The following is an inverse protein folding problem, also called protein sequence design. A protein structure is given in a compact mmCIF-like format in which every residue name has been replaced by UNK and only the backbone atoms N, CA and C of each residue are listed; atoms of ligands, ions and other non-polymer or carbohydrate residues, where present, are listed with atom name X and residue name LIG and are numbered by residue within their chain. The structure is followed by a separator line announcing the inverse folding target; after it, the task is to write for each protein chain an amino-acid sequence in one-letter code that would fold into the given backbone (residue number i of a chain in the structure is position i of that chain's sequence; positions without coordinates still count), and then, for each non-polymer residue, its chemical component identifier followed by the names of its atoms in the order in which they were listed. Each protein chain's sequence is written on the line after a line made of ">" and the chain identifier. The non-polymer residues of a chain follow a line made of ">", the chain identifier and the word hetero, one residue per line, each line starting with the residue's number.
data_IF_709291942433
#
_entry.id   IF_709291942433
#
_cell.length_a   1.000
_cell.length_b   1.000
_cell.length_c   1.000
_cell.angle_alpha   90.00
_cell.angle_beta   90.00
_cell.angle_gamma   90.00
#
_symmetry.space_group_name_H-M   'P 1'
#
loop_
_entity.id
_entity.type
_entity.pdbx_description
1 polymer ?
#
# COMPACT_ATOMS: atom_id res chain seq x y z
N UNK A 1 23.90 26.74 0.26
CA UNK A 1 24.47 25.41 -0.24
C UNK A 1 22.99 24.53 -0.09
N UNK A 2 21.82 24.45 -1.15
CA UNK A 2 20.88 23.20 -0.83
C UNK A 2 21.56 21.88 -0.95
N UNK A 3 21.11 21.16 0.09
CA UNK A 3 21.50 20.02 -0.08
C UNK A 3 20.49 18.81 -1.20
N UNK A 4 21.49 18.99 -2.19
CA UNK A 4 20.85 18.57 -3.65
C UNK A 4 19.94 17.37 -3.46
N UNK A 5 20.88 16.17 -2.32
CA UNK A 5 20.80 14.85 -2.20
C UNK A 5 20.45 13.92 -1.10
N UNK A 6 19.69 15.02 -0.33
CA UNK A 6 18.60 13.95 0.54
C UNK A 6 17.62 12.64 -0.41
N UNK A 7 18.30 11.81 -0.69
CA UNK A 7 17.93 10.70 -1.74
C UNK A 7 18.08 9.61 -0.06
N UNK A 8 16.60 9.36 0.63
CA UNK A 8 16.54 8.03 1.25
C UNK A 8 17.03 6.95 0.04
N UNK A 9 17.79 5.93 0.56
CA UNK A 9 17.61 4.50 -0.50
C UNK A 9 16.40 3.96 -1.31
N UNK A 10 16.57 3.34 -2.43
CA UNK A 10 15.02 3.04 -3.24
C UNK A 10 14.29 2.41 -2.07
N UNK A 11 14.81 1.20 -1.42
CA UNK A 11 13.61 0.32 -0.67
C UNK A 11 12.84 1.15 0.50
N UNK A 12 13.90 2.46 1.01
CA UNK A 12 12.77 3.23 2.40
C UNK A 12 11.87 3.80 2.02
N UNK A 13 11.96 4.70 0.69
CA UNK A 13 10.99 5.11 -0.19
C UNK A 13 9.95 4.62 -0.93
N UNK A 14 10.18 3.39 -1.37
CA UNK A 14 8.78 2.29 -1.59
C UNK A 14 8.26 1.86 -0.29
N UNK A 15 8.84 1.46 1.06
CA UNK A 15 8.29 1.14 1.86
C UNK A 15 7.42 2.43 2.42
N UNK A 16 7.83 3.54 2.76
CA UNK A 16 7.12 4.86 3.05
C UNK A 16 5.39 4.58 2.36
N UNK A 17 6.12 4.84 1.26
CA UNK A 17 4.82 4.40 -0.03
C UNK A 17 3.64 3.83 0.79
N UNK A 18 4.32 2.37 0.57
CA UNK A 18 3.31 1.06 0.70
C UNK A 18 2.65 1.57 2.53
N UNK A 19 3.44 1.74 3.27
CA UNK A 19 2.82 2.19 4.83
C UNK A 19 1.78 3.42 4.75
N UNK A 20 2.34 4.61 4.23
CA UNK A 20 1.18 5.88 3.85
C UNK A 20 0.00 5.61 3.17
N UNK A 21 0.42 4.59 1.82
CA UNK A 21 -0.99 4.11 1.34
C UNK A 21 -1.74 3.38 1.76
N UNK A 22 -1.33 2.13 2.56
CA UNK A 22 -2.17 1.74 3.69
C UNK A 22 -2.43 1.85 4.44
N UNK A 23 -2.47 2.89 5.09
CA UNK A 23 -3.00 3.62 6.77
C UNK A 23 -3.91 4.19 5.73
N UNK A 24 -4.09 5.06 4.33
CA UNK A 24 -5.05 5.61 3.85
C UNK A 24 -6.32 4.76 3.67
N UNK A 25 -5.83 3.34 2.55
CA UNK A 25 -7.09 2.84 2.23
C UNK A 25 -7.97 2.10 3.53
N UNK A 26 -6.76 2.14 4.48
CA UNK A 26 -7.58 1.81 6.08
C UNK A 26 -9.04 3.00 6.08
N UNK A 27 -8.48 3.82 6.34
CA UNK A 27 -8.91 4.98 6.66
C UNK A 27 -10.01 5.74 5.32
N UNK A 28 -10.18 5.20 4.49
CA UNK A 28 -10.61 6.40 3.25
C UNK A 28 -11.19 5.01 2.13
N UNK A 29 -10.90 3.46 1.92
CA UNK A 29 -11.06 2.97 1.02
C UNK A 29 -10.49 3.36 -0.46
N UNK A 30 -9.79 3.98 -0.24
CA UNK A 30 -9.28 5.06 -1.67
C UNK A 30 -7.66 4.58 -1.64
N UNK A 31 -7.07 4.69 -2.75
CA UNK A 31 -5.96 5.35 -2.80
C UNK A 31 -5.13 6.46 -2.90
N UNK A 32 -4.21 6.71 -1.88
CA UNK A 32 -3.57 8.09 -1.99
C UNK A 32 -2.95 8.27 -3.45
N UNK A 33 -3.10 9.40 -4.25
CA UNK A 33 -2.60 10.11 -4.58
C UNK A 33 -1.03 10.51 -4.64
N UNK A 34 -0.40 10.43 -5.74
CA UNK A 34 1.51 10.96 -5.60
C UNK A 34 1.33 12.18 -5.23
N UNK A 35 0.88 13.42 -5.49
CA UNK A 35 0.51 14.43 -5.52
C UNK A 35 0.03 14.74 -3.91
N UNK A 36 -0.97 14.21 -3.06
CA UNK A 36 -1.38 14.13 -1.98
C UNK A 36 -0.27 13.27 -0.73
N UNK A 37 0.44 12.54 -1.06
CA UNK A 37 2.26 12.07 -0.82
C UNK A 37 3.18 13.37 -0.73
N UNK A 38 3.08 14.20 -1.80
CA UNK A 38 4.12 15.04 -1.91
C UNK A 38 3.73 16.11 -1.12
N UNK A 39 2.83 16.58 -1.13
CA UNK A 39 2.34 17.50 -0.62
C UNK A 39 2.41 17.27 1.25
N UNK A 40 2.62 16.49 1.81
CA UNK A 40 2.85 16.06 2.87
C UNK A 40 4.11 16.38 3.58
N UNK A 41 5.29 16.15 2.40
CA UNK A 41 6.81 15.81 2.12
C UNK A 41 7.39 17.29 2.33
N UNK A 42 6.66 18.08 2.58
CA UNK A 42 7.37 19.48 2.76
C UNK A 42 7.73 19.98 4.63
N UNK A 43 9.27 20.06 4.64
CA UNK A 43 9.40 20.39 5.72
C UNK A 43 10.01 22.01 6.17
N UNK A 44 9.62 22.58 6.71
CA UNK A 44 9.99 24.02 7.50
C UNK A 44 10.68 24.26 8.15
N UNK A 45 11.92 24.48 7.89
CA UNK A 45 13.00 24.81 9.43
C UNK A 45 12.80 26.34 9.81
N UNK A 46 12.35 26.43 11.00
CA UNK A 46 12.07 27.62 11.56
C UNK A 46 13.63 28.20 11.75
N UNK A 47 13.82 29.15 11.31
CA UNK A 47 15.37 29.97 11.54
C UNK A 47 15.51 29.58 13.33
N UNK A 48 16.76 28.96 14.04
CA UNK A 48 17.00 28.93 15.01
C UNK A 48 17.28 30.33 15.49
N UNK A 49 16.80 30.37 16.46
CA UNK A 49 17.18 32.13 17.50
C UNK A 49 18.59 31.99 17.77
N UNK A 50 19.46 32.41 16.94
CA UNK A 50 21.08 32.18 17.48
C UNK A 50 21.00 33.45 18.97
N UNK A 51 21.34 33.46 19.54
CA UNK A 51 21.50 34.45 20.46
C UNK A 51 22.38 35.85 19.72
N UNK A 52 21.92 36.66 19.32
CA UNK A 52 21.92 37.56 18.57
C UNK A 52 22.25 38.86 20.01
N UNK A 53 23.54 39.34 19.52
CA UNK A 53 23.61 40.25 20.53
C UNK A 53 22.50 41.58 20.38
N UNK A 54 21.75 42.19 21.42
CA UNK A 54 20.90 43.09 21.13
C UNK A 54 20.99 44.71 19.67
N UNK A 55 20.59 44.60 18.82
CA UNK A 55 20.46 45.46 17.90
C UNK A 55 20.28 44.85 16.81
N UNK A 56 19.89 43.32 15.95
CA UNK A 56 19.96 43.35 14.53
C UNK A 56 18.63 42.06 14.98
N UNK A 57 17.79 42.63 13.65
CA UNK A 57 16.56 41.64 13.42
C UNK A 57 17.10 40.54 12.63
N UNK A 58 16.97 39.32 13.07
CA UNK A 58 17.40 37.67 12.55
C UNK A 58 16.85 37.87 11.46
N UNK A 59 18.02 38.06 10.39
CA UNK A 59 18.19 37.86 8.80
C UNK A 59 17.82 36.50 8.71
N UNK A 60 17.09 35.50 8.84
CA UNK A 60 17.24 34.44 8.61
C UNK A 60 15.85 33.87 7.75
N UNK A 61 16.54 33.75 6.45
CA UNK A 61 15.26 32.86 5.79
C UNK A 61 14.70 31.46 5.97
N UNK A 62 13.54 31.52 5.99
CA UNK A 62 13.10 30.17 6.12
C UNK A 62 13.53 28.93 5.41
N UNK A 63 14.29 27.91 6.14
CA UNK A 63 14.92 26.99 5.01
C UNK A 63 13.77 26.17 4.73
N UNK A 64 12.93 25.65 3.48
CA UNK A 64 12.55 24.42 3.09
C UNK A 64 13.05 23.50 2.68
N UNK A 65 13.03 22.74 2.94
CA UNK A 65 13.02 21.70 2.69
C UNK A 65 11.90 20.30 2.15
N UNK A 66 11.95 20.35 0.43
CA UNK A 66 11.14 19.06 0.15
C UNK A 66 11.65 17.91 -0.25
N UNK A 67 10.63 17.17 -0.01
CA UNK A 67 11.27 15.60 -0.21
C UNK A 67 10.43 15.44 -2.16
N UNK A 68 10.51 14.60 -3.03
CA UNK A 68 9.78 14.15 -3.72
C UNK A 68 9.66 12.77 -4.19
N UNK A 69 8.93 12.02 -4.05
CA UNK A 69 8.94 10.76 -4.79
C UNK A 69 8.32 10.71 -5.93
N UNK A 70 9.21 9.51 -6.78
CA UNK A 70 9.64 10.06 -7.96
C UNK A 70 8.17 8.74 -8.51
N UNK A 71 7.63 8.34 -9.55
CA UNK A 71 6.69 7.98 -10.34
C UNK A 71 6.42 6.85 -10.20
N UNK A 72 8.04 6.14 -10.38
CA UNK A 72 8.42 4.83 -10.11
C UNK A 72 8.39 4.24 -8.84
N UNK A 73 9.39 5.14 -7.89
CA UNK A 73 9.06 4.81 -6.68
C UNK A 73 7.84 4.76 -5.67
N UNK A 74 6.79 5.02 -6.46
CA UNK A 74 4.85 5.65 -5.84
C UNK A 74 4.62 3.87 -6.35
N UNK A 75 4.88 3.70 -8.01
CA UNK A 75 4.44 2.24 -8.46
C UNK A 75 4.68 1.03 -7.81
N UNK A 76 6.27 1.22 -7.24
CA UNK A 76 6.49 -0.04 -6.74
C UNK A 76 6.14 -0.17 -5.39
N UNK A 77 5.90 0.69 -4.47
CA UNK A 77 5.75 0.98 -3.22
C UNK A 77 3.85 0.41 -3.59
N UNK A 78 2.84 1.16 -4.29
CA UNK A 78 1.59 0.68 -4.78
C UNK A 78 1.59 -0.29 -4.75
N UNK A 79 2.74 -1.27 -5.63
CA UNK A 79 2.44 -2.89 -6.30
C UNK A 79 2.90 -3.65 -5.00
N UNK A 80 4.01 -3.27 -4.19
CA UNK A 80 4.00 -3.93 -2.69
C UNK A 80 2.66 -4.30 -1.50
N UNK A 81 2.04 -2.87 -1.54
CA UNK A 81 1.03 -2.53 -0.60
C UNK A 81 -0.07 -3.48 -1.08
N UNK A 82 -0.17 -3.88 -2.67
CA UNK A 82 -1.30 -4.92 -3.19
C UNK A 82 -1.05 -6.27 -2.09
N UNK A 83 0.28 -6.93 -1.77
CA UNK A 83 0.89 -7.91 -0.59
C UNK A 83 0.04 -7.89 0.06
N UNK A 84 -0.04 -6.48 0.84
CA UNK A 84 -0.41 -6.39 2.23
C UNK A 84 -2.01 -6.37 2.45
N UNK A 85 -2.65 -5.52 1.70
CA UNK A 85 -3.99 -5.59 1.06
C UNK A 85 -4.35 -7.57 0.75
N UNK A 86 -3.60 -7.96 0.38
CA UNK A 86 -4.09 -9.73 0.69
C UNK A 86 -4.04 -10.05 1.82
N UNK A 87 -2.85 -9.76 2.50
CA UNK A 87 -2.73 -10.56 4.07
C UNK A 87 -3.73 -9.66 4.82
N UNK A 88 -4.54 -8.63 5.05
CA UNK A 88 -5.57 -7.89 5.81
C UNK A 88 -6.59 -9.03 4.75
N UNK A 89 -7.07 -8.73 3.74
CA UNK A 89 -8.36 -9.46 3.16
C UNK A 89 -7.96 -11.28 4.10
N UNK A 90 -7.35 -11.74 3.69
CA UNK A 90 -7.08 -13.55 4.26
C UNK A 90 -7.61 -13.56 6.30
N UNK A 91 -6.81 -12.58 6.60
CA UNK A 91 -6.66 -11.87 7.97
C UNK A 91 -8.51 -11.63 8.72
N UNK A 92 -8.96 -11.29 7.97
CA UNK A 92 -10.21 -10.39 8.09
C UNK A 92 -11.48 -11.87 7.84
N UNK A 93 -10.91 -12.72 6.95
CA UNK A 93 -11.61 -13.59 6.48
C UNK A 93 -11.88 -14.94 8.11
N UNK A 94 -10.53 -14.72 8.26
CA UNK A 94 -10.47 -15.85 9.14
C UNK A 94 -10.84 -15.31 10.96
N UNK A 95 -11.04 -13.46 10.65
CA UNK A 95 -11.88 -12.94 12.14
C UNK A 95 -13.55 -13.36 11.49
N UNK A 96 -13.98 -14.12 10.55
CA UNK A 96 -15.62 -13.50 10.58
C UNK A 96 -15.98 -12.24 10.19
N UNK A 97 -14.71 -11.64 9.18
CA UNK A 97 -15.28 -10.43 8.37
C UNK A 97 -15.61 -10.68 7.55
N UNK A 98 -17.08 -10.52 6.69
CA UNK A 98 -17.68 -11.06 5.42
C UNK A 98 -17.34 -9.68 4.47
N UNK A 99 -17.41 -8.55 4.70
CA UNK A 99 -17.36 -7.33 4.08
C UNK A 99 -15.94 -6.69 3.39
N UNK A 100 -14.90 -6.88 3.97
CA UNK A 100 -13.65 -6.48 4.06
C UNK A 100 -12.91 -7.10 2.81
N UNK A 101 -13.44 -8.55 2.73
CA UNK A 101 -12.38 -8.87 1.58
C UNK A 101 -12.94 -8.85 0.17
N UNK A 102 -14.51 -8.34 0.22
CA UNK A 102 -15.03 -7.68 -0.78
C UNK A 102 -14.57 -5.77 -1.37
N UNK A 103 -14.04 -5.42 -0.50
CA UNK A 103 -14.07 -4.13 -0.54
C UNK A 103 -12.35 -4.05 -1.11
N UNK A 104 -11.67 -4.98 -0.57
CA UNK A 104 -9.84 -5.34 -1.36
C UNK A 104 -10.47 -5.65 -2.29
N UNK A 105 -10.83 -6.79 -2.68
CA UNK A 105 -11.22 -7.46 -3.63
C UNK A 105 -11.30 -6.31 -5.18
N UNK A 106 -12.44 -5.36 -4.95
CA UNK A 106 -12.40 -4.52 -5.69
C UNK A 106 -11.45 -3.44 -5.76
N UNK A 107 -11.00 -2.99 -5.34
CA UNK A 107 -9.49 -2.24 -5.25
C UNK A 107 -8.53 -2.43 -5.52
N UNK A 108 -7.87 -3.75 -5.66
CA UNK A 108 -6.96 -4.21 -5.42
C UNK A 108 -6.97 -4.92 -7.36
N UNK A 109 -8.65 -5.19 -7.97
CA UNK A 109 -9.26 -5.16 -9.57
C UNK A 109 -8.87 -3.52 -10.23
N UNK A 110 -9.66 -2.62 -9.53
CA UNK A 110 -8.35 -1.15 -9.96
C UNK A 110 -7.49 -1.08 -10.21
N UNK A 111 -6.45 -1.40 -8.87
CA UNK A 111 -5.05 -1.28 -9.27
C UNK A 111 -4.43 -2.23 -10.03
N UNK A 112 -4.88 -3.83 -10.58
CA UNK A 112 -4.54 -4.59 -11.14
C UNK A 112 -4.27 -4.16 -12.71
N UNK A 113 -6.14 -3.40 -12.96
CA UNK A 113 -6.31 -2.40 -14.50
C UNK A 113 -5.21 -1.35 -14.72
N UNK A 114 -5.19 -0.39 -13.52
CA UNK A 114 -4.32 0.60 -13.57
C UNK A 114 -2.39 0.23 -14.02
N UNK A 115 -2.16 -0.83 -13.35
CA UNK A 115 -0.91 -1.75 -13.77
C UNK A 115 -0.69 -2.36 -15.02
N UNK A 116 -1.81 -3.14 -15.37
CA UNK A 116 -1.86 -3.58 -16.95
C UNK A 116 -2.28 -2.90 -17.96
N UNK A 117 -2.86 -1.27 -17.79
CA UNK A 117 -2.72 -0.29 -19.00
C UNK A 117 -1.30 0.19 -18.96
N UNK A 118 -0.54 0.16 -18.01
CA UNK A 118 1.29 0.66 -18.39
C UNK A 118 1.47 -0.03 -19.20
N UNK A 119 1.53 -1.57 -18.14
CA UNK A 119 1.57 -2.40 -19.11
C UNK A 119 3.20 -2.60 -19.40
N UNK A 120 3.80 -3.27 -20.96
CA UNK A 120 4.96 -3.33 -21.13
C UNK A 120 6.36 -1.62 -21.37
N UNK A 121 5.34 -0.52 -21.03
CA UNK A 121 5.14 0.89 -21.14
C UNK A 121 6.31 1.56 -19.79
N UNK A 122 6.08 0.55 -19.05
CA UNK A 122 6.69 1.47 -17.76
C UNK A 122 7.79 0.45 -17.75
N UNK A 123 8.66 0.74 -16.59
CA UNK A 123 10.27 0.53 -15.83
C UNK A 123 9.99 -1.31 -15.76
N UNK A 124 11.04 -2.07 -16.36
CA UNK A 124 11.15 -3.41 -15.93
C UNK A 124 10.44 -3.92 -14.71
N UNK A 125 11.20 -3.08 -14.06
CA UNK A 125 10.42 -3.61 -12.04
C UNK A 125 9.41 -3.59 -12.32
N UNK A 126 8.31 -2.56 -12.54
CA UNK A 126 6.78 -2.41 -12.58
C UNK A 126 6.45 -3.47 -13.14
N UNK A 127 6.93 -4.01 -14.55
CA UNK A 127 6.20 -5.18 -14.96
C UNK A 127 6.80 -6.34 -14.29
N UNK A 128 7.82 -6.77 -13.54
CA UNK A 128 8.07 -7.76 -12.42
C UNK A 128 6.84 -7.99 -11.42
N UNK A 129 6.24 -6.48 -10.97
CA UNK A 129 5.38 -6.75 -9.68
C UNK A 129 3.96 -6.82 -10.42
N UNK A 130 4.00 -6.72 -11.55
CA UNK A 130 2.64 -6.53 -12.08
C UNK A 130 2.37 -8.88 -11.60
N UNK A 131 3.25 -9.29 -12.05
CA UNK A 131 2.86 -11.26 -11.58
C UNK A 131 2.60 -11.29 -10.48
N UNK A 132 3.31 -11.27 -9.84
CA UNK A 132 2.96 -10.85 -8.01
C UNK A 132 1.83 -9.98 -7.75
N UNK A 133 1.54 -8.96 -8.25
CA UNK A 133 0.20 -8.58 -8.06
C UNK A 133 -0.64 -9.23 -8.31
N UNK A 134 -1.01 -9.97 -9.60
CA UNK A 134 -2.18 -10.81 -10.26
C UNK A 134 -1.94 -12.25 -9.01
N UNK A 135 -0.84 -12.48 -8.55
CA UNK A 135 -1.10 -13.96 -7.57
C UNK A 135 -1.91 -13.09 -6.17
N UNK A 136 -1.63 -11.76 -5.59
CA UNK A 136 -1.76 -11.40 -5.20
C UNK A 136 -3.73 -11.63 -4.99
N UNK A 137 -3.98 -10.34 -6.51
CA UNK A 137 -5.28 -10.65 -6.51
C UNK A 137 -6.29 -12.00 -6.73
N UNK A 138 -5.48 -12.81 -7.20
CA UNK A 138 -6.35 -14.37 -7.35
C UNK A 138 -6.30 -14.94 -6.18
N UNK A 139 -5.61 -14.62 -5.43
CA UNK A 139 -5.56 -15.03 -3.60
C UNK A 139 -7.17 -14.39 -2.66
N UNK A 140 -7.12 -13.18 -3.26
CA UNK A 140 -8.17 -12.31 -3.00
C UNK A 140 -9.41 -12.56 -3.39
N UNK A 141 -9.43 -12.82 -4.66
CA UNK A 141 -11.12 -13.25 -5.34
C UNK A 141 -11.64 -14.64 -5.23
N UNK A 142 -10.46 -15.80 -4.62
CA UNK A 142 -10.42 -16.76 -4.51
C UNK A 142 -11.24 -17.23 -3.21
N UNK A 143 -10.57 -15.96 -2.55
CA UNK A 143 -11.16 -16.15 -0.85
C UNK A 143 -12.64 -15.37 -0.96
N UNK A 144 -13.04 -14.20 -1.93
CA UNK A 144 -14.11 -13.51 -2.08
C UNK A 144 -15.12 -14.70 -2.68
N UNK A 145 -15.14 -15.89 -3.41
CA UNK A 145 -15.83 -16.65 -4.14
C UNK A 145 -16.10 -17.43 -3.12
N UNK A 146 -15.22 -18.35 -2.41
CA UNK A 146 -15.21 -19.28 -1.00
C UNK A 146 -15.98 -18.55 -0.40
N UNK A 147 -16.34 -16.92 -0.05
CA UNK A 147 -17.53 -16.54 1.09
C UNK A 147 -18.68 -16.67 0.45
N UNK A 148 -18.93 -16.06 -0.77
CA UNK A 148 -19.96 -16.16 -1.71
C UNK A 148 -20.66 -17.36 -1.86
N UNK A 149 -19.47 -18.39 -2.18
CA UNK A 149 -20.85 -19.80 -2.13
C UNK A 149 -20.79 -20.16 -0.98
N UNK A 150 -19.97 -20.35 0.28
CA UNK A 150 -20.31 -20.92 1.57
C UNK A 150 -21.44 -19.78 2.75
N UNK A 151 -21.14 -18.52 2.22
CA UNK A 151 -22.12 -17.60 2.94
C UNK A 151 -23.56 -18.27 2.29
N UNK A 152 -24.04 -17.95 1.10
CA UNK A 152 -25.23 -18.74 1.21
C UNK A 152 -25.78 -20.24 1.56
N UNK A 153 -25.00 -21.02 1.95
CA UNK A 153 -25.81 -22.37 2.90
C UNK A 153 -25.33 -22.52 4.18
N UNK A 154 -24.65 -21.36 4.87
CA UNK A 154 -24.03 -21.83 6.08
C UNK A 154 -24.96 -20.64 7.20
N UNK A 155 -25.31 -20.64 8.15
CA UNK A 155 -25.92 -19.44 9.06
C UNK A 155 -25.22 -18.86 9.56
N UNK A 156 -24.93 -17.58 9.56
CA UNK A 156 -23.87 -16.45 10.01
C UNK A 156 -22.83 -17.10 11.03
N UNK A 157 -23.89 -17.51 12.48
CA UNK A 157 -22.95 -17.98 13.18
C UNK A 157 -22.00 -19.69 13.43
N UNK A 158 -21.81 -19.98 12.24
CA UNK A 158 -21.09 -21.12 12.02
C UNK A 158 -20.31 -21.01 11.46
N UNK A 159 -20.18 -20.02 10.61
CA UNK A 159 -19.05 -20.14 9.57
C UNK A 159 -18.25 -19.63 10.37
N UNK A 160 -17.37 -19.14 11.40
CA UNK A 160 -15.97 -18.80 12.84
C UNK A 160 -15.92 -20.40 12.34
N UNK A 161 -16.40 -20.78 12.72
CA UNK A 161 -15.33 -22.93 12.85
C UNK A 161 -15.07 -23.45 11.21
N UNK A 162 -15.99 -23.28 10.55
CA UNK A 162 -14.99 -23.35 9.26
C UNK A 162 -13.67 -23.03 8.78
N UNK A 163 -13.62 -21.18 8.77
CA UNK A 163 -12.69 -20.62 8.97
C UNK A 163 -11.17 -21.25 9.83
N UNK A 164 -11.96 -21.35 10.88
CA UNK A 164 -10.45 -21.95 11.95
C UNK A 164 -10.26 -22.95 11.87
N UNK A 165 -11.11 -24.21 11.39
CA UNK A 165 -10.40 -25.81 10.48
C UNK A 165 -9.39 -25.49 9.60
N UNK A 166 -9.07 -24.52 8.87
CA UNK A 166 -8.98 -24.34 7.53
C UNK A 166 -7.35 -24.13 7.56
N UNK A 167 -6.34 -23.32 8.52
CA UNK A 167 -5.09 -23.20 8.11
C UNK A 167 -4.22 -24.05 8.16
N UNK A 168 -4.95 -25.50 8.07
CA UNK A 168 -3.76 -26.75 7.22
C UNK A 168 -4.11 -27.25 5.74
N UNK A 169 -5.13 -26.40 4.88
CA UNK A 169 -5.20 -26.80 4.00
C UNK A 169 -5.13 -25.88 2.66
N UNK A 170 -4.48 -24.63 2.80
CA UNK A 170 -4.10 -23.64 1.78
C UNK A 170 -2.57 -23.43 1.39
N UNK A 171 -1.91 -24.43 1.96
CA UNK A 171 -0.40 -24.94 1.98
C UNK A 171 0.45 -25.88 1.08
N UNK A 172 -0.91 -26.21 0.29
CA UNK A 172 -0.71 -27.86 -0.27
C UNK A 172 -0.97 -27.77 -1.45
N UNK A 173 -0.55 -26.61 -2.50
CA UNK A 173 -0.56 -26.79 -4.19
C UNK A 173 0.23 -26.02 -4.32
N UNK A 174 1.63 -26.06 -3.81
CA UNK A 174 3.06 -25.75 -4.38
C UNK A 174 4.06 -26.98 -4.47
N UNK A 175 3.52 -27.51 -5.69
CA UNK A 175 4.15 -28.96 -5.81
C UNK A 175 3.31 -29.84 -7.18
N UNK A 176 3.24 -29.53 -8.36
CA UNK A 176 3.16 -30.81 -9.12
C UNK A 176 3.32 -30.35 -10.61
N UNK A 177 4.39 -30.14 -11.31
CA UNK A 177 4.54 -30.03 -13.08
C UNK A 177 5.09 -28.65 -13.46
#
# INVERSE_FOLDING_TARGET
>A
MLCSHCSLPPPGIQEYVEAVSFHHFIRHRTLISLEEINTKLVFIKEPEAKDTPEGQQPMGTPQVLTFQVTPTDYLLGVADLTGELMRMCISSVGNGDMDTPFQVSMFLRQIHDGFSYIGNTGPYEVSKKLHTLRQSLSKVEDACYTLKVRGSEIPKHMLADVFSSRPAMMDQDEGVA
#
